data_IF_967101883566
#
_entry.id   IF_967101883566
#
_cell.length_a   1.000
_cell.length_b   1.000
_cell.length_c   1.000
_cell.angle_alpha   90.00
_cell.angle_beta   90.00
_cell.angle_gamma   90.00
#
_symmetry.space_group_name_H-M   'P 1'
#
loop_
_entity.id
_entity.type
_entity.pdbx_description
1 polymer ?
#
# COMPACT_ATOMS: atom_id res chain seq x y z
N UNK A 1 -19.07 20.56 -13.56
CA UNK A 1 -19.18 19.07 -13.41
C UNK A 1 -19.10 18.03 -12.54
N UNK A 2 -20.15 17.22 -12.61
CA UNK A 2 -20.05 16.11 -11.86
C UNK A 2 -18.86 15.23 -11.96
N UNK A 3 -18.46 14.73 -10.81
CA UNK A 3 -17.34 13.60 -10.70
C UNK A 3 -17.29 12.34 -10.23
N UNK A 4 -17.85 11.06 -10.92
CA UNK A 4 -18.09 10.32 -10.76
C UNK A 4 -16.98 9.12 -10.54
N UNK A 5 -17.34 8.03 -9.49
CA UNK A 5 -16.02 6.95 -9.17
C UNK A 5 -16.89 5.53 -9.62
N UNK A 6 -16.17 4.61 -10.05
CA UNK A 6 -16.69 3.22 -10.16
C UNK A 6 -16.80 2.56 -8.64
N UNK A 7 -17.75 1.91 -8.15
CA UNK A 7 -17.38 1.25 -6.78
C UNK A 7 -16.25 0.42 -6.18
N UNK A 8 -15.64 -0.31 -7.34
CA UNK A 8 -14.86 -1.41 -7.03
C UNK A 8 -13.30 -0.58 -7.00
N UNK A 9 -13.35 0.44 -7.12
CA UNK A 9 -12.17 1.54 -6.53
C UNK A 9 -11.80 1.00 -5.08
N UNK A 10 -10.49 0.67 -4.79
CA UNK A 10 -10.18 0.51 -3.62
C UNK A 10 -9.35 1.98 -3.08
N UNK A 11 -9.95 2.44 -1.76
CA UNK A 11 -9.49 3.28 -1.14
C UNK A 11 -8.98 3.45 0.28
N UNK A 12 -7.98 4.12 0.91
CA UNK A 12 -7.61 3.45 2.14
C UNK A 12 -8.36 4.36 3.19
N UNK A 13 -8.91 3.91 4.28
CA UNK A 13 -9.70 3.84 5.30
C UNK A 13 -8.80 3.75 6.65
N UNK A 14 -9.64 4.08 7.93
CA UNK A 14 -8.90 4.04 8.79
C UNK A 14 -8.91 2.19 9.59
N UNK A 15 -9.53 2.01 9.11
CA UNK A 15 -9.65 0.21 8.80
C UNK A 15 -8.87 -0.42 8.08
N UNK A 16 -7.95 0.40 7.29
CA UNK A 16 -7.47 -0.50 6.05
C UNK A 16 -8.17 -0.25 4.80
N UNK A 17 -7.81 -0.91 3.96
CA UNK A 17 -8.24 -1.06 2.62
C UNK A 17 -9.48 -1.36 2.30
N UNK A 18 -10.78 -0.10 2.01
CA UNK A 18 -12.12 -0.78 1.27
C UNK A 18 -12.71 -0.46 0.21
N UNK A 19 -13.38 -1.19 -0.38
CA UNK A 19 -14.37 -0.83 -1.84
C UNK A 19 -14.85 0.89 -1.66
N UNK A 20 -14.74 1.00 -2.34
CA UNK A 20 -16.33 2.55 -2.10
C UNK A 20 -17.19 1.83 -2.32
N UNK A 21 -18.00 0.84 -2.63
CA UNK A 21 -19.43 0.37 -2.99
C UNK A 21 -19.31 -0.32 -1.09
N UNK A 22 -18.37 -0.67 -0.45
CA UNK A 22 -18.73 -0.90 0.81
C UNK A 22 -18.30 -0.06 1.66
N UNK A 23 -17.91 1.25 1.83
CA UNK A 23 -17.75 2.57 2.29
C UNK A 23 -19.71 2.52 3.06
N UNK A 24 -19.15 2.93 4.38
CA UNK A 24 -20.13 3.61 5.46
C UNK A 24 -19.79 4.73 6.25
N UNK A 25 -20.98 5.39 6.50
CA UNK A 25 -20.60 6.38 7.25
C UNK A 25 -19.32 6.93 8.41
N UNK A 26 -18.80 6.18 8.86
CA UNK A 26 -18.33 5.77 9.84
C UNK A 26 -17.16 5.17 9.27
N UNK A 27 -16.94 5.58 7.62
CA UNK A 27 -15.21 5.77 7.77
C UNK A 27 -14.51 6.73 7.48
N UNK A 28 -13.45 7.09 7.87
CA UNK A 28 -12.76 8.20 7.68
C UNK A 28 -11.62 7.62 6.47
N UNK A 29 -10.99 8.40 5.55
CA UNK A 29 -10.67 8.25 4.64
C UNK A 29 -8.92 9.03 4.87
N UNK A 30 -7.80 8.33 4.50
CA UNK A 30 -6.57 8.45 4.09
C UNK A 30 -6.17 9.56 3.41
N UNK A 31 -6.31 11.08 3.70
CA UNK A 31 -6.08 12.34 2.91
C UNK A 31 -4.36 12.28 1.95
N UNK A 32 -4.16 13.08 1.62
CA UNK A 32 -2.54 13.29 0.58
C UNK A 32 -1.35 13.78 2.47
N UNK A 33 -2.28 14.02 3.23
CA UNK A 33 -1.43 14.65 4.29
C UNK A 33 -1.20 13.78 5.60
N UNK A 34 -1.47 12.35 5.17
CA UNK A 34 -1.19 11.36 6.04
C UNK A 34 -2.48 11.28 7.13
N UNK A 35 -3.53 12.19 7.05
CA UNK A 35 -4.25 12.25 7.66
C UNK A 35 -5.59 11.93 7.32
N UNK A 36 -6.31 11.17 8.54
CA UNK A 36 -8.26 10.76 8.37
C UNK A 36 -9.20 11.60 8.15
N UNK A 37 -10.08 11.63 7.08
CA UNK A 37 -10.89 13.01 7.14
C UNK A 37 -12.17 12.40 7.16
N UNK A 38 -13.34 12.75 7.27
CA UNK A 38 -14.54 12.38 6.92
C UNK A 38 -15.04 12.76 6.05
N UNK A 39 -16.61 11.51 5.67
CA UNK A 39 -17.08 11.90 4.97
C UNK A 39 -18.09 12.26 4.63
N UNK A 40 -17.65 13.83 3.49
CA UNK A 40 -18.95 14.30 3.99
C UNK A 40 -20.06 13.95 3.24
N UNK A 41 -19.38 13.49 1.64
CA UNK A 41 -20.58 13.70 0.41
C UNK A 41 -20.75 11.89 0.02
N UNK A 42 -21.52 11.01 -0.09
CA UNK A 42 -21.55 9.82 -0.11
C UNK A 42 -23.20 9.58 -1.28
N UNK A 43 -22.93 9.48 -2.47
CA UNK A 43 -24.08 9.53 -3.18
C UNK A 43 -24.21 8.23 -3.79
N UNK A 44 -24.75 6.95 -4.59
CA UNK A 44 -24.98 6.74 -5.26
C UNK A 44 -25.72 6.55 -6.46
N UNK A 45 -25.20 6.72 -7.81
CA UNK A 45 -25.95 7.29 -8.87
C UNK A 45 -25.95 6.58 -10.07
N UNK A 46 -26.93 5.75 -10.54
CA UNK A 46 -27.07 4.79 -11.44
C UNK A 46 -27.08 5.76 -12.64
N UNK A 47 -25.69 4.83 -14.00
CA UNK A 47 -25.79 5.89 -15.53
C UNK A 47 -25.59 4.41 -16.13
N UNK A 48 -26.40 5.41 -17.19
CA UNK A 48 -26.54 4.39 -18.41
C UNK A 48 -26.00 5.27 -19.30
N UNK A 49 -24.74 4.16 -20.51
CA UNK A 49 -23.71 5.00 -21.44
C UNK A 49 -23.04 5.64 -21.15
N UNK A 50 -21.93 5.63 -19.78
CA UNK A 50 -21.11 6.92 -19.39
C UNK A 50 -19.81 6.33 -19.89
N UNK A 51 -19.23 7.04 -19.84
CA UNK A 51 -17.69 6.71 -20.33
C UNK A 51 -16.70 6.96 -18.86
N UNK A 52 -15.77 5.85 -18.83
CA UNK A 52 -15.13 6.10 -17.91
C UNK A 52 -13.28 5.89 -18.16
N UNK A 53 -12.66 6.67 -17.69
CA UNK A 53 -11.31 5.68 -18.17
C UNK A 53 -10.04 4.68 -17.48
N UNK A 54 -9.93 3.69 -18.02
CA UNK A 54 -9.40 2.61 -17.29
C UNK A 54 -7.96 2.80 -16.91
N UNK A 55 -7.69 3.02 -15.59
CA UNK A 55 -6.04 3.44 -15.30
C UNK A 55 -5.53 2.22 -14.76
N UNK A 56 -4.13 2.42 -14.78
CA UNK A 56 -3.33 0.99 -14.42
C UNK A 56 -1.78 1.87 -13.97
N UNK A 57 -1.46 1.38 -12.59
CA UNK A 57 -0.48 2.09 -12.15
C UNK A 57 0.74 1.59 -11.78
N UNK A 58 1.95 1.87 -11.76
CA UNK A 58 3.05 0.57 -11.60
C UNK A 58 2.83 -0.32 -10.41
N UNK A 59 2.80 0.07 -9.48
CA UNK A 59 2.23 -0.54 -8.09
C UNK A 59 0.67 -1.48 -8.30
N UNK A 60 0.13 -1.36 -8.97
CA UNK A 60 -1.26 -1.74 -9.13
C UNK A 60 -1.24 -3.46 -9.77
N UNK A 61 -1.96 -4.34 -9.19
CA UNK A 61 -2.24 -5.45 -9.59
C UNK A 61 -3.67 -5.38 -10.14
N UNK A 62 -4.96 -4.80 -10.05
CA UNK A 62 -6.09 -4.06 -10.74
C UNK A 62 -6.08 -3.47 -12.00
N UNK A 63 -7.09 -2.92 -12.43
CA UNK A 63 -7.41 -1.93 -13.47
C UNK A 63 -8.36 -1.06 -12.62
N UNK A 64 -8.10 -0.01 -12.38
CA UNK A 64 -9.35 1.03 -12.00
C UNK A 64 -10.08 1.79 -13.27
N UNK A 65 -11.18 2.15 -12.87
CA UNK A 65 -12.24 3.47 -13.53
C UNK A 65 -12.33 4.47 -12.65
N UNK A 66 -12.55 5.46 -13.45
CA UNK A 66 -12.58 7.22 -12.96
C UNK A 66 -13.41 7.33 -13.95
N UNK A 67 -14.43 8.49 -13.57
CA UNK A 67 -14.59 9.46 -14.84
C UNK A 67 -13.64 10.49 -15.23
N UNK A 68 -13.61 11.36 -16.06
CA UNK A 68 -12.47 12.32 -17.01
C UNK A 68 -12.39 13.14 -16.23
N UNK A 69 -13.13 13.26 -15.80
CA UNK A 69 -13.72 15.12 -14.68
C UNK A 69 -12.72 15.00 -13.10
N UNK A 70 -12.75 13.63 -12.48
CA UNK A 70 -12.26 13.33 -11.28
C UNK A 70 -10.62 14.14 -12.13
N UNK A 71 -10.27 14.79 -10.54
CA UNK A 71 -8.63 14.70 -10.26
C UNK A 71 -8.07 14.39 -9.45
N UNK A 72 -6.29 13.75 -10.35
CA UNK A 72 -5.14 13.10 -9.67
C UNK A 72 -4.49 14.48 -9.76
N UNK A 73 -3.39 14.01 -8.03
CA UNK A 73 -2.24 14.82 -7.97
C UNK A 73 -1.29 13.90 -8.95
N UNK A 74 -0.86 14.77 -9.92
CA UNK A 74 0.29 14.08 -10.81
C UNK A 74 1.25 15.22 -10.95
N UNK A 75 2.49 14.50 -11.82
CA UNK A 75 3.67 15.61 -12.46
C UNK A 75 3.57 15.10 -13.70
N UNK A 76 3.52 15.71 -14.73
CA UNK A 76 3.11 15.68 -16.33
C UNK A 76 4.74 15.85 -16.91
N UNK A 77 5.11 15.71 -18.08
CA UNK A 77 6.11 16.40 -18.85
C UNK A 77 7.54 15.83 -18.03
N UNK A 78 7.73 14.43 -17.65
CA UNK A 78 8.67 14.24 -17.62
C UNK A 78 9.57 13.34 -18.51
N UNK A 79 10.77 13.03 -19.20
CA UNK A 79 11.58 12.49 -20.05
C UNK A 79 11.02 11.28 -19.85
N UNK A 80 10.32 10.84 -20.99
CA UNK A 80 10.13 8.77 -20.69
C UNK A 80 11.48 8.10 -20.48
N UNK A 81 12.81 8.65 -21.07
CA UNK A 81 13.89 8.02 -21.19
C UNK A 81 14.58 8.21 -19.67
N UNK A 82 13.98 9.40 -19.06
CA UNK A 82 14.87 9.72 -17.75
C UNK A 82 14.89 8.54 -16.40
N UNK A 83 16.27 8.31 -16.04
CA UNK A 83 16.36 6.99 -15.16
C UNK A 83 15.29 8.13 -13.56
N UNK A 84 14.94 6.82 -13.19
CA UNK A 84 13.86 7.39 -11.82
C UNK A 84 15.17 8.13 -10.91
N UNK A 85 16.31 7.85 -10.47
CA UNK A 85 17.18 8.66 -9.62
C UNK A 85 17.20 10.04 -9.94
N UNK A 86 17.29 10.59 -11.58
CA UNK A 86 17.38 11.86 -11.90
C UNK A 86 15.83 12.52 -11.94
N UNK A 87 14.74 12.12 -11.52
CA UNK A 87 13.53 12.72 -11.91
C UNK A 87 13.63 13.63 -11.29
N UNK A 88 13.97 13.80 -9.85
CA UNK A 88 14.03 14.88 -8.83
C UNK A 88 14.76 15.74 -9.20
N UNK A 89 16.01 15.90 -9.63
CA UNK A 89 16.51 16.88 -10.29
C UNK A 89 16.30 17.45 -11.28
N UNK A 90 15.59 16.78 -12.12
CA UNK A 90 15.21 17.04 -13.48
C UNK A 90 13.39 18.08 -12.76
N UNK A 91 12.80 17.95 -12.13
CA UNK A 91 11.61 18.45 -11.63
C UNK A 91 11.97 19.85 -11.18
N UNK A 92 13.22 19.61 -9.93
CA UNK A 92 13.74 20.83 -9.63
C UNK A 92 14.55 21.71 -10.34
N UNK A 93 14.88 21.57 -11.57
CA UNK A 93 15.92 22.45 -12.69
C UNK A 93 14.15 23.08 -13.22
N UNK A 94 13.38 22.33 -13.49
CA UNK A 94 12.51 22.67 -14.68
C UNK A 94 10.68 22.49 -13.86
N UNK A 95 10.78 23.46 -12.77
CA UNK A 95 9.47 23.50 -12.17
C UNK A 95 8.62 23.94 -13.03
N UNK A 96 8.69 24.88 -13.78
CA UNK A 96 7.72 25.72 -14.50
C UNK A 96 6.91 25.27 -15.32
N UNK A 97 7.41 23.59 -16.31
CA UNK A 97 7.26 23.00 -17.15
C UNK A 97 6.47 21.52 -16.03
N UNK A 98 7.37 20.81 -14.87
CA UNK A 98 7.19 19.92 -14.37
C UNK A 98 6.99 20.16 -13.01
N UNK A 99 5.27 20.27 -12.47
CA UNK A 99 5.49 20.55 -11.13
C UNK A 99 4.11 19.58 -10.87
N UNK A 100 4.33 19.67 -9.56
CA UNK A 100 2.87 18.79 -8.66
C UNK A 100 1.23 19.66 -9.08
N UNK A 101 0.42 18.87 -9.78
CA UNK A 101 -0.48 19.75 -10.05
C UNK A 101 -1.78 18.33 -10.12
N UNK A 102 -3.16 19.17 -9.73
CA UNK A 102 -4.17 18.60 -9.86
C UNK A 102 -4.77 18.33 -10.83
N UNK A 103 -4.67 17.12 -11.92
CA UNK A 103 -5.11 17.11 -13.13
C UNK A 103 -6.47 16.38 -13.79
N UNK A 104 -7.27 16.84 -14.44
CA UNK A 104 -8.21 16.20 -15.02
C UNK A 104 -7.49 14.45 -15.87
N UNK A 105 -8.43 13.21 -15.37
CA UNK A 105 -8.25 11.85 -15.31
C UNK A 105 -7.82 12.14 -16.72
N UNK A 106 -8.81 12.98 -18.22
CA UNK A 106 -8.81 12.99 -19.30
C UNK A 106 -7.70 13.82 -19.89
N UNK A 107 -6.90 13.97 -19.46
CA UNK A 107 -5.66 14.79 -19.94
C UNK A 107 -4.60 14.06 -19.10
N UNK A 108 -4.31 13.34 -18.15
CA UNK A 108 -3.63 12.00 -17.82
C UNK A 108 -2.76 11.12 -19.05
N UNK A 109 -1.77 10.59 -19.14
CA UNK A 109 -0.83 9.84 -19.73
C UNK A 109 -0.20 8.66 -19.23
N UNK A 110 0.08 7.94 -20.16
CA UNK A 110 0.62 6.75 -19.24
C UNK A 110 2.98 6.95 -19.90
N UNK A 111 2.88 8.55 -19.53
CA UNK A 111 3.95 9.04 -19.37
C UNK A 111 4.08 9.92 -17.83
N UNK A 112 2.57 10.29 -17.59
CA UNK A 112 2.86 10.99 -16.10
C UNK A 112 2.97 9.91 -15.01
N UNK A 113 3.33 10.81 -13.98
CA UNK A 113 3.39 10.18 -12.14
C UNK A 113 2.08 10.55 -11.63
N UNK A 114 1.48 9.96 -10.93
CA UNK A 114 0.66 9.88 -9.80
C UNK A 114 1.08 9.72 -8.47
N UNK A 115 0.99 10.57 -7.33
CA UNK A 115 1.08 10.91 -5.88
C UNK A 115 0.70 10.02 -5.30
N UNK A 116 1.14 8.86 -4.10
CA UNK A 116 0.66 8.60 -3.23
C UNK A 116 1.23 9.41 -1.77
N UNK A 117 0.88 9.35 -0.37
CA UNK A 117 1.15 10.10 0.35
C UNK A 117 2.56 9.83 0.65
N UNK A 118 3.35 10.73 1.92
CA UNK A 118 4.65 10.40 2.18
C UNK A 118 5.09 11.13 3.18
N UNK A 119 5.17 10.21 4.56
CA UNK A 119 4.90 11.04 5.67
C UNK A 119 6.64 10.97 6.04
N UNK A 120 7.17 12.04 6.15
CA UNK A 120 8.37 12.36 6.13
C UNK A 120 8.89 12.36 7.81
N UNK A 121 7.43 13.00 8.39
CA UNK A 121 7.79 13.60 9.99
C UNK A 121 8.07 12.01 10.55
N UNK A 122 9.20 11.79 11.38
CA UNK A 122 9.51 11.00 11.96
C UNK A 122 9.14 10.95 13.72
N UNK A 123 7.66 11.62 13.54
CA UNK A 123 6.95 12.24 15.15
C UNK A 123 6.94 10.58 15.75
N UNK A 124 7.92 9.69 16.03
CA UNK A 124 7.55 8.68 16.78
C UNK A 124 7.63 9.03 18.37
N UNK A 125 6.45 9.65 18.58
CA UNK A 125 6.54 10.40 20.29
C UNK A 125 5.50 8.86 20.90
N UNK A 126 6.18 7.99 20.29
CA UNK A 126 5.52 6.18 21.32
C UNK A 126 6.62 6.08 22.09
N UNK A 127 6.31 6.11 23.22
CA UNK A 127 7.07 5.62 24.46
C UNK A 127 7.10 3.83 24.79
N UNK A 128 6.45 2.75 23.84
CA UNK A 128 6.83 1.61 23.62
C UNK A 128 7.81 1.38 22.98
N UNK A 129 8.96 0.89 23.50
CA UNK A 129 10.30 0.45 23.00
C UNK A 129 10.68 -1.14 23.21
N UNK A 130 9.12 -1.76 23.17
CA UNK A 130 9.14 -3.41 22.72
C UNK A 130 9.87 -3.83 21.84
N UNK A 131 10.53 -3.72 20.87
CA UNK A 131 11.33 -4.37 19.49
C UNK A 131 10.96 -5.67 19.74
N UNK A 132 11.26 -6.14 20.29
CA UNK A 132 10.90 -7.86 20.79
C UNK A 132 9.56 -8.44 20.21
N UNK A 133 8.52 -7.36 20.71
CA UNK A 133 7.41 -7.35 20.50
C UNK A 133 6.59 -7.30 18.78
N UNK A 134 7.25 -6.24 18.52
CA UNK A 134 7.05 -6.24 16.97
C UNK A 134 7.85 -6.67 16.13
N UNK A 135 8.99 -6.81 16.37
CA UNK A 135 9.78 -8.61 15.56
C UNK A 135 8.68 -9.38 15.23
N UNK A 136 8.29 -9.65 17.06
CA UNK A 136 7.48 -11.24 17.05
C UNK A 136 6.19 -11.29 15.96
N UNK A 137 5.67 -9.68 16.39
CA UNK A 137 4.18 -9.54 15.15
C UNK A 137 4.76 -9.50 13.67
N UNK A 138 5.71 -9.20 13.69
CA UNK A 138 6.33 -9.27 12.19
C UNK A 138 6.57 -10.73 11.43
N UNK A 139 6.65 -11.14 12.66
CA UNK A 139 7.02 -12.72 12.03
C UNK A 139 5.58 -13.90 11.97
N UNK A 140 4.68 -13.28 12.62
CA UNK A 140 3.38 -14.11 12.70
C UNK A 140 2.17 -13.66 11.52
N UNK A 141 2.49 -12.36 10.97
CA UNK A 141 1.75 -11.52 9.94
C UNK A 141 1.22 -12.62 9.17
N UNK A 142 0.00 -12.34 8.61
CA UNK A 142 -0.57 -13.23 7.56
C UNK A 142 -0.73 -14.41 8.67
N UNK A 143 -1.19 -14.94 9.57
CA UNK A 143 -1.49 -15.62 10.47
C UNK A 143 -0.55 -16.84 10.22
N UNK A 144 0.90 -16.79 10.61
CA UNK A 144 1.89 -17.43 10.47
C UNK A 144 1.89 -17.97 12.05
N UNK A 145 1.83 -19.54 12.32
CA UNK A 145 1.65 -19.97 13.58
C UNK A 145 2.57 -21.55 13.46
N UNK A 146 3.01 -20.87 12.23
CA UNK A 146 3.96 -22.55 12.22
C UNK A 146 5.39 -22.77 11.27
N UNK A 147 6.21 -22.27 11.26
CA UNK A 147 7.37 -22.21 10.60
C UNK A 147 8.57 -23.60 10.60
N UNK A 148 8.89 -23.81 9.61
CA UNK A 148 9.93 -24.91 9.14
C UNK A 148 11.15 -23.81 8.65
N UNK A 149 12.24 -23.70 9.82
CA UNK A 149 13.26 -23.12 9.47
C UNK A 149 14.69 -23.52 9.77
N UNK A 150 15.22 -23.14 8.53
CA UNK A 150 16.41 -23.97 8.45
C UNK A 150 17.62 -23.67 9.36
N UNK A 151 18.33 -24.44 9.82
CA UNK A 151 18.92 -24.51 11.45
C UNK A 151 20.18 -23.39 11.14
N UNK A 152 20.74 -23.48 9.88
CA UNK A 152 21.91 -22.52 9.54
C UNK A 152 21.43 -21.37 9.23
N UNK A 153 20.12 -21.16 8.16
CA UNK A 153 20.37 -20.15 8.01
C UNK A 153 19.85 -19.09 8.73
N UNK A 154 18.81 -19.90 9.55
CA UNK A 154 17.40 -18.85 10.79
C UNK A 154 18.15 -18.72 12.32
N UNK A 155 19.58 -19.42 12.26
CA UNK A 155 19.72 -19.79 13.73
C UNK A 155 19.15 -18.39 14.92
N UNK A 156 18.99 -17.21 14.00
CA UNK A 156 18.85 -16.20 15.36
C UNK A 156 17.35 -16.40 15.13
N UNK A 157 16.71 -16.28 13.95
CA UNK A 157 14.86 -16.27 14.55
C UNK A 157 14.56 -17.81 15.31
N UNK A 158 15.26 -18.95 14.94
CA UNK A 158 14.82 -19.70 15.98
C UNK A 158 15.25 -19.60 17.36
N UNK A 159 16.05 -19.04 17.56
CA UNK A 159 16.74 -18.68 19.07
C UNK A 159 15.84 -17.28 19.61
N UNK A 160 15.35 -16.58 18.94
CA UNK A 160 14.46 -15.57 19.22
C UNK A 160 13.08 -15.56 19.37
N UNK A 161 12.28 -16.65 18.47
CA UNK A 161 11.39 -17.00 18.74
C UNK A 161 11.32 -18.28 20.18
N UNK A 162 11.87 -19.17 20.08
CA UNK A 162 12.30 -20.09 21.62
C UNK A 162 11.98 -19.34 22.69
N UNK A 163 12.74 -18.23 22.74
CA UNK A 163 13.31 -17.04 23.67
C UNK A 163 11.29 -16.34 24.01
N UNK A 164 11.16 -15.84 23.05
CA UNK A 164 10.13 -14.80 22.63
C UNK A 164 8.80 -16.12 23.39
N UNK A 165 8.41 -16.96 22.47
CA UNK A 165 7.05 -17.96 23.13
C UNK A 165 7.52 -18.18 24.90
N UNK A 166 8.38 -18.43 24.97
CA UNK A 166 8.92 -19.04 26.75
C UNK A 166 8.40 -18.19 27.60
N UNK A 167 9.01 -16.83 27.57
CA UNK A 167 9.07 -15.95 28.02
C UNK A 167 7.97 -14.88 28.12
N UNK A 168 6.38 -15.27 27.20
CA UNK A 168 5.48 -14.87 27.39
C UNK A 168 4.12 -15.66 27.67
N UNK A 169 5.04 -17.44 27.88
CA UNK A 169 3.88 -18.16 28.72
C UNK A 169 3.44 -18.78 27.33
N UNK A 170 3.32 -18.38 26.18
CA UNK A 170 3.11 -18.86 24.62
C UNK A 170 2.97 -20.38 24.91
N UNK A 171 2.31 -21.02 24.76
CA UNK A 171 2.31 -22.85 24.38
C UNK A 171 3.05 -22.92 23.01
N UNK A 172 4.27 -23.86 22.76
CA UNK A 172 4.18 -24.39 21.44
C UNK A 172 5.04 -25.20 21.79
N UNK A 173 5.29 -26.07 20.39
CA UNK A 173 6.16 -27.19 20.22
C UNK A 173 7.23 -27.54 19.48
N UNK A 174 8.60 -27.44 19.75
CA UNK A 174 9.53 -27.72 18.84
C UNK A 174 9.79 -29.39 18.61
N UNK A 175 10.02 -29.52 17.57
CA UNK A 175 10.48 -30.62 16.31
C UNK A 175 11.70 -30.05 15.97
N UNK A 176 13.02 -30.58 16.43
CA UNK A 176 14.65 -30.45 15.70
C UNK A 176 14.63 -31.88 15.00
N UNK A 177 15.05 -31.32 13.52
CA UNK A 177 16.04 -32.48 12.97
C UNK A 177 17.78 -31.84 12.60
N UNK A 178 18.45 -32.75 12.38
CA UNK A 178 19.52 -32.18 11.18
C UNK A 178 19.74 -30.90 11.01
N UNK A 179 18.51 -30.66 9.87
CA UNK A 179 18.39 -29.40 8.69
C UNK A 179 18.14 -28.53 9.27
N UNK A 180 16.47 -28.73 9.45
CA UNK A 180 15.29 -27.72 9.58
C UNK A 180 14.97 -28.33 11.75
N UNK A 181 14.51 -26.75 11.98
CA UNK A 181 13.72 -26.82 13.06
C UNK A 181 12.24 -26.19 13.10
N UNK A 182 11.29 -26.81 12.98
CA UNK A 182 9.95 -26.93 13.23
C UNK A 182 9.13 -26.26 14.53
N UNK A 183 9.02 -24.69 14.39
CA UNK A 183 8.14 -24.65 15.58
C UNK A 183 6.58 -24.11 14.97
N UNK A 184 5.51 -24.42 16.10
CA UNK A 184 3.80 -24.62 15.91
C UNK A 184 3.74 -23.96 17.24
N UNK A 185 3.01 -23.04 16.86
CA UNK A 185 2.41 -22.46 18.26
C UNK A 185 0.04 -22.14 17.45
N UNK A 186 -0.36 -22.00 18.54
CA UNK A 186 -1.41 -21.06 18.47
C UNK A 186 -1.96 -19.67 19.03
N UNK A 187 -2.39 -19.17 17.96
CA UNK A 187 -2.02 -17.89 18.70
C UNK A 187 -3.66 -17.32 17.52
N UNK A 188 -4.61 -17.17 18.15
CA UNK A 188 -6.43 -16.56 17.96
C UNK A 188 -6.08 -15.13 17.48
N UNK A 189 -5.16 -14.21 17.77
CA UNK A 189 -5.08 -12.95 18.13
C UNK A 189 -4.40 -12.83 16.54
N UNK A 190 -4.70 -12.24 15.51
CA UNK A 190 -4.13 -10.81 14.18
C UNK A 190 -3.69 -9.72 15.23
N UNK A 191 -2.60 -9.76 14.53
CA UNK A 191 -1.38 -7.74 15.27
C UNK A 191 -2.67 -6.98 14.73
N UNK A 192 -2.99 -6.17 15.37
CA UNK A 192 -3.92 -4.62 15.19
C UNK A 192 -2.64 -3.71 15.01
N UNK A 193 -2.69 -3.34 13.73
CA UNK A 193 -1.41 -2.81 12.92
C UNK A 193 -2.05 -1.28 12.40
N UNK A 194 -3.23 -0.98 12.66
CA UNK A 194 -3.83 0.04 11.51
C UNK A 194 -3.23 1.22 12.31
N UNK A 195 -3.27 1.28 13.62
CA UNK A 195 -2.82 2.47 14.41
C UNK A 195 -1.53 2.17 14.95
N UNK A 196 -0.69 1.51 14.75
CA UNK A 196 0.73 1.73 15.59
C UNK A 196 1.59 2.89 14.26
N UNK A 197 3.04 3.20 14.73
CA UNK A 197 3.54 4.49 14.56
C UNK A 197 4.50 4.00 13.57
N UNK A 198 4.94 4.20 13.03
CA UNK A 198 6.12 4.16 11.70
C UNK A 198 7.05 3.35 12.05
N UNK A 199 7.70 4.18 13.09
CA UNK A 199 9.01 3.15 14.11
C UNK A 199 8.04 1.77 14.61
N UNK A 200 7.22 1.18 14.59
CA UNK A 200 6.46 -0.27 14.90
C UNK A 200 5.86 -0.72 13.92
N UNK A 201 5.80 -0.16 12.71
CA UNK A 201 5.28 -0.84 11.22
C UNK A 201 6.73 -0.90 10.86
N UNK A 202 7.76 -0.14 10.97
CA UNK A 202 8.68 -0.91 10.26
C UNK A 202 9.81 -2.21 11.16
N UNK A 203 9.25 -2.40 12.89
CA UNK A 203 9.94 -3.07 13.39
C UNK A 203 9.27 -4.47 12.80
N UNK A 204 7.59 -4.45 12.77
CA UNK A 204 6.67 -5.39 12.11
C UNK A 204 7.80 -6.02 10.58
N UNK A 205 7.66 -5.17 9.92
CA UNK A 205 7.70 -5.37 8.14
C UNK A 205 9.39 -5.79 8.40
N UNK A 206 10.07 -5.72 9.18
CA UNK A 206 11.36 -6.19 9.44
C UNK A 206 11.21 -7.40 9.32
N UNK A 207 10.22 -7.72 10.89
CA UNK A 207 10.31 -9.41 11.43
C UNK A 207 10.08 -10.26 10.43
N UNK A 208 8.92 -9.47 9.42
CA UNK A 208 8.15 -10.18 8.45
C UNK A 208 9.11 -10.24 7.48
N UNK A 209 10.19 -9.55 6.88
CA UNK A 209 10.94 -10.24 5.80
C UNK A 209 11.90 -10.95 5.99
N UNK A 210 12.39 -11.26 7.84
CA UNK A 210 13.62 -12.15 7.58
C UNK A 210 13.27 -13.61 6.95
N UNK A 211 12.03 -14.10 6.67
CA UNK A 211 11.40 -14.86 6.92
C UNK A 211 10.50 -15.08 5.31
N UNK A 212 10.29 -13.78 4.78
CA UNK A 212 9.70 -13.84 3.64
C UNK A 212 10.49 -12.87 2.84
N UNK A 213 11.20 -13.19 1.84
CA UNK A 213 11.87 -12.61 0.84
C UNK A 213 10.47 -11.82 -0.18
N UNK A 214 9.98 -13.39 -0.48
CA UNK A 214 8.73 -13.71 -1.10
C UNK A 214 7.12 -13.74 -0.79
N UNK A 215 6.26 -13.47 -0.52
CA UNK A 215 4.92 -13.99 -0.76
C UNK A 215 4.40 -14.48 -1.86
N UNK A 216 3.72 -15.89 -1.84
CA UNK A 216 3.12 -16.26 -2.64
C UNK A 216 1.65 -16.71 -2.07
N UNK A 217 0.59 -16.25 -2.73
CA UNK A 217 -0.90 -16.11 -2.24
C UNK A 217 -1.79 -16.35 -3.20
N UNK A 218 -2.92 -16.74 -2.84
CA UNK A 218 -4.07 -16.73 -3.49
C UNK A 218 -4.84 -15.86 -2.99
N UNK A 219 -4.76 -15.35 -1.61
CA UNK A 219 -5.85 -14.41 -1.16
C UNK A 219 -5.05 -12.98 -1.63
N UNK A 220 -6.19 -12.82 -2.16
CA UNK A 220 -6.22 -11.01 -2.76
C UNK A 220 -5.56 -9.93 -1.27
N UNK A 221 -6.21 -10.21 -0.49
CA UNK A 221 -6.53 -9.84 1.40
C UNK A 221 -4.97 -9.77 1.85
N UNK A 222 -4.02 -10.60 1.29
CA UNK A 222 -2.89 -10.37 2.05
C UNK A 222 -2.09 -9.43 1.54
N UNK A 223 -2.25 -9.38 -0.04
CA UNK A 223 -1.18 -8.69 -0.96
C UNK A 223 -2.05 -6.90 -0.84
N UNK A 224 -2.72 -6.74 -0.22
CA UNK A 224 -3.54 -5.41 0.37
C UNK A 224 -3.15 -4.96 1.45
N UNK A 225 -3.28 -5.99 2.62
CA UNK A 225 -2.78 -5.85 4.00
C UNK A 225 -1.38 -4.89 3.97
N UNK A 226 -0.02 -6.22 3.10
CA UNK A 226 1.13 -5.87 3.11
C UNK A 226 1.13 -4.44 2.24
N UNK A 227 0.48 -3.76 1.43
CA UNK A 227 0.78 -2.68 0.33
C UNK A 227 0.01 -1.75 1.50
N UNK A 228 -0.78 -1.79 1.95
CA UNK A 228 -1.37 -0.64 3.60
C UNK A 228 -0.04 -0.66 4.32
N UNK A 229 0.49 -1.59 5.06
CA UNK A 229 1.67 -1.69 5.77
C UNK A 229 2.95 -0.85 5.09
N UNK A 230 3.15 -1.39 3.83
CA UNK A 230 4.63 -0.63 3.24
C UNK A 230 4.15 1.01 3.08
N UNK A 231 3.06 1.24 2.57
CA UNK A 231 2.43 2.51 1.99
C UNK A 231 2.86 3.34 3.18
N UNK A 232 2.75 3.14 4.71
CA UNK A 232 2.97 4.03 6.07
C UNK A 232 4.08 4.05 5.98
N UNK A 233 5.15 2.96 5.48
CA UNK A 233 6.31 3.47 5.52
C UNK A 233 7.20 4.46 4.40
N UNK A 234 6.42 4.59 3.53
CA UNK A 234 6.47 5.36 2.55
C UNK A 234 7.00 4.38 1.30
N UNK A 235 6.89 3.01 0.95
CA UNK A 235 6.83 1.78 0.53
C UNK A 235 6.07 2.19 -0.94
N UNK A 236 6.07 1.31 -1.49
CA UNK A 236 4.88 1.34 -2.78
C UNK A 236 5.50 -0.84 -3.24
N UNK A 237 4.53 -0.82 -2.78
CA UNK A 237 5.07 -2.71 -3.15
C UNK A 237 4.25 -2.85 -4.83
N UNK A 238 4.96 -3.87 -5.17
CA UNK A 238 4.22 -4.15 -6.10
C UNK A 238 4.12 -5.77 -6.08
N UNK A 239 2.67 -6.28 -6.81
CA UNK A 239 2.83 -8.41 -7.22
C UNK A 239 2.28 -8.22 -8.42
N UNK A 240 2.95 -9.28 -8.84
CA UNK A 240 2.77 -9.89 -10.40
C UNK A 240 1.84 -11.29 -10.05
N UNK A 241 0.66 -11.01 -10.86
CA UNK A 241 -0.11 -12.22 -10.64
C UNK A 241 0.20 -13.02 -12.25
N UNK A 242 0.64 -14.74 -11.68
CA UNK A 242 0.96 -15.43 -12.24
C UNK A 242 0.42 -17.09 -11.84
N UNK A 243 0.02 -18.10 -12.77
CA UNK A 243 -0.59 -19.18 -12.09
C UNK A 243 -1.47 -19.36 -11.26
N UNK A 244 -2.68 -18.13 -10.97
CA UNK A 244 -3.77 -18.05 -10.21
C UNK A 244 -3.06 -17.48 -8.87
N UNK A 245 -1.65 -16.96 -9.08
CA UNK A 245 -1.02 -16.50 -7.31
C UNK A 245 -0.72 -15.29 -7.29
N UNK A 246 -0.42 -14.34 -6.37
CA UNK A 246 -0.29 -13.31 -6.55
C UNK A 246 1.42 -13.42 -5.80
N UNK A 247 2.38 -13.01 -6.60
CA UNK A 247 4.10 -13.05 -5.98
C UNK A 247 4.39 -11.88 -6.04
N UNK A 248 4.57 -11.43 -4.76
CA UNK A 248 4.72 -10.55 -3.73
C UNK A 248 6.61 -10.08 -3.77
N UNK A 249 7.21 -9.34 -4.15
CA UNK A 249 8.54 -9.31 -3.48
C UNK A 249 8.17 -8.47 -2.71
N UNK A 250 8.97 -8.87 -1.34
CA UNK A 250 9.32 -7.78 -0.28
C UNK A 250 10.44 -6.87 0.07
N UNK A 251 10.19 -5.65 0.03
CA UNK A 251 11.51 -4.86 -0.48
C UNK A 251 12.34 -4.94 0.69
N UNK A 252 13.91 -5.10 0.38
CA UNK A 252 14.78 -4.80 1.69
C UNK A 252 14.42 -3.12 2.14
N UNK A 253 14.40 -3.33 3.08
CA UNK A 253 13.60 -2.25 3.94
C UNK A 253 15.07 -1.25 4.63
N UNK A 254 16.06 -1.55 4.59
CA UNK A 254 17.21 -0.87 5.13
C UNK A 254 18.07 -0.96 3.78
N UNK A 255 17.56 -0.94 2.53
CA UNK A 255 18.40 -0.75 1.15
C UNK A 255 17.60 0.52 0.39
N UNK A 256 17.95 1.28 -0.05
CA UNK A 256 17.46 2.29 -1.10
C UNK A 256 17.28 1.43 -2.71
N UNK A 257 16.98 0.28 -2.82
CA UNK A 257 16.84 -0.14 -3.81
C UNK A 257 16.15 0.45 -4.90
N UNK A 258 16.55 0.40 -6.38
CA UNK A 258 15.83 1.57 -7.67
C UNK A 258 14.63 0.94 -7.40
N UNK A 259 13.27 1.80 -6.90
CA UNK A 259 11.76 1.50 -6.91
C UNK A 259 11.30 1.48 -8.23
N UNK A 260 10.78 1.48 -8.73
CA UNK A 260 9.79 2.17 -10.13
C UNK A 260 8.47 3.55 -9.60
N UNK A 261 9.39 3.99 -8.83
CA UNK A 261 8.69 5.46 -8.05
C UNK A 261 10.51 6.54 -7.74
N UNK A 262 10.07 7.51 -7.02
CA UNK A 262 10.35 8.58 -6.79
C UNK A 262 10.03 9.19 -5.51
N UNK A 263 10.65 9.74 -4.50
CA UNK A 263 9.85 10.33 -3.82
C UNK A 263 10.51 11.93 -4.05
N UNK A 264 9.65 12.98 -3.81
CA UNK A 264 9.46 14.33 -4.30
C UNK A 264 8.29 15.22 -3.38
N UNK A 265 8.66 16.13 -2.46
CA UNK A 265 7.89 17.21 -1.91
C UNK A 265 6.38 16.17 -0.85
N UNK A 266 7.20 15.41 0.03
CA UNK A 266 6.32 13.98 0.79
C UNK A 266 5.08 13.61 -0.03
N UNK A 267 5.72 13.15 -1.14
CA UNK A 267 4.78 12.15 -2.07
C UNK A 267 5.77 10.98 -2.33
N UNK A 268 5.49 9.82 -2.92
CA UNK A 268 5.65 8.56 -3.28
C UNK A 268 4.89 9.18 -5.07
N UNK A 269 6.12 8.89 -5.93
CA UNK A 269 5.39 9.28 -7.30
C UNK A 269 5.62 8.10 -8.71
N UNK A 270 4.39 7.52 -8.66
CA UNK A 270 4.23 6.12 -9.17
C UNK A 270 4.02 6.29 -10.64
N UNK A 271 4.49 5.85 -11.89
CA UNK A 271 4.53 5.46 -12.81
C UNK A 271 3.29 5.46 -13.69
N UNK A 272 2.23 6.52 -14.31
CA UNK A 272 1.13 5.33 -14.96
C UNK A 272 1.70 4.72 -15.82
N UNK A 273 0.96 2.96 -15.67
CA UNK A 273 1.14 2.38 -17.01
C UNK A 273 0.38 2.69 -18.09
N UNK A 274 -1.02 2.30 -17.78
CA UNK A 274 -1.97 2.39 -18.81
C UNK A 274 -2.73 3.50 -18.58
N UNK A 275 -3.57 4.25 -19.41
CA UNK A 275 -4.82 4.91 -19.27
C UNK A 275 -5.61 5.23 -20.47
N UNK A 276 -6.63 4.51 -20.69
CA UNK A 276 -7.17 4.30 -21.73
C UNK A 276 -8.40 5.20 -21.54
N UNK A 277 -8.94 5.23 -22.48
CA UNK A 277 -10.70 5.89 -22.47
C UNK A 277 -11.47 4.44 -23.08
N UNK A 278 -13.02 4.13 -21.63
CA UNK A 278 -13.45 2.74 -22.59
C UNK A 278 -14.38 2.93 -22.98
N UNK A 279 -15.74 1.41 -23.22
CA UNK A 279 -16.57 2.00 -23.69
C UNK A 279 -17.92 2.08 -22.77
N UNK A 280 -18.78 2.65 -23.13
CA UNK A 280 -19.77 3.11 -22.58
C UNK A 280 -20.19 2.16 -21.41
N UNK A 281 -20.09 2.62 -19.72
CA UNK A 281 -20.44 1.98 -18.57
C UNK A 281 -21.56 2.36 -18.38
N UNK A 282 -22.02 0.70 -18.38
CA UNK A 282 -24.01 1.15 -17.44
C UNK A 282 -23.90 0.44 -16.31
N UNK A 283 -23.93 0.81 -14.85
CA UNK A 283 -24.07 0.58 -13.58
C UNK A 283 -24.01 1.49 -12.28
N UNK A 284 -23.82 1.31 -11.61
CA UNK A 284 -24.18 2.05 -9.87
C UNK A 284 -22.20 3.49 -10.12
N UNK A 285 -22.02 3.99 -10.42
CA UNK A 285 -21.38 5.25 -9.47
C UNK A 285 -21.65 5.88 -8.59
N UNK A 286 -20.73 6.54 -7.60
CA UNK A 286 -20.79 6.92 -6.58
C UNK A 286 -20.02 8.55 -6.24
N UNK A 287 -20.47 9.34 -6.14
CA UNK A 287 -20.04 10.91 -6.21
C UNK A 287 -19.45 10.66 -4.14
N UNK A 288 -17.89 10.68 -4.09
CA UNK A 288 -17.38 10.85 -2.89
C UNK A 288 -16.76 11.96 -2.42
N UNK A 289 -16.80 12.73 -1.45
CA UNK A 289 -16.30 13.61 -0.91
C UNK A 289 -15.96 13.73 0.53
N UNK A 290 -14.36 14.18 0.74
CA UNK A 290 -14.41 14.22 2.05
C UNK A 290 -14.35 15.95 2.29
N UNK A 291 -14.16 16.06 3.94
CA UNK A 291 -13.82 17.45 4.40
C UNK A 291 -12.98 18.22 3.82
N UNK A 292 -11.75 17.57 3.85
CA UNK A 292 -10.24 18.11 3.14
C UNK A 292 -10.41 17.52 1.63
N UNK A 293 -11.42 17.35 1.02
CA UNK A 293 -11.57 17.56 -0.13
C UNK A 293 -10.35 16.55 -1.18
N UNK A 294 -9.62 16.28 -0.68
CA UNK A 294 -9.03 15.20 -1.31
C UNK A 294 -8.95 13.77 -0.55
N UNK A 295 -8.74 12.70 -1.00
CA UNK A 295 -8.74 10.98 -0.39
C UNK A 295 -7.85 10.37 -1.28
N UNK A 296 -7.07 9.09 -0.82
CA UNK A 296 -6.18 8.44 -1.26
C UNK A 296 -6.72 7.20 -1.32
N UNK A 297 -6.27 6.93 -2.86
CA UNK A 297 -7.00 5.70 -3.45
C UNK A 297 -5.92 4.46 -3.95
N UNK A 298 -6.15 3.05 -4.45
CA UNK A 298 -4.95 2.38 -5.19
C UNK A 298 -4.21 3.01 -6.47
N UNK A 299 -4.97 3.75 -6.87
CA UNK A 299 -4.36 5.11 -8.24
C UNK A 299 -3.59 6.10 -7.80
N UNK A 300 -3.60 7.05 -6.47
CA UNK A 300 -3.15 7.92 -6.01
C UNK A 300 -4.34 8.56 -5.26
N UNK A 301 -3.71 9.91 -5.32
CA UNK A 301 -4.87 10.82 -4.26
C UNK A 301 -5.38 11.26 -5.43
N UNK A 302 -6.83 11.75 -5.22
CA UNK A 302 -8.15 11.79 -5.82
C UNK A 302 -8.62 13.55 -4.92
N UNK A 303 -9.07 13.92 -6.03
CA UNK A 303 -9.74 15.36 -5.68
C UNK A 303 -11.13 15.13 -7.10
#
# INVERSE_FOLDING_TARGET
MDKYIRGDLLVYTNDGIKRIDKLSSNDLLLTENNKYSAITEFAKVNKKNYYLYKIKVSNTIDNYYLDGNNKMLCIQNIPFDLKINDCVNFIKDNLRIASPVFTNVSNITDFDYVAFPYDNNDNNDDNDDNDDKYRFKGLILLGQNAFSLNNNLNKNTIGFLNKYLHNNNIPYDIFNNNITTTIKFNLNDIPEINYLSKKHVISILKGFAELNPFVNTTNKKDFYTLKNLFLKIGILISATFMNDNYLIKIPDIDNEINYNYFIYENHIWCKVKKITKVDKYTGALYNLKTENGNFVSEIGVIS
#
